data_IF_128662135705
#
_entry.id   IF_128662135705
#
_cell.length_a   1.000
_cell.length_b   1.000
_cell.length_c   1.000
_cell.angle_alpha   90.00
_cell.angle_beta   90.00
_cell.angle_gamma   90.00
#
_symmetry.space_group_name_H-M   'P 1'
#
loop_
_entity.id
_entity.type
_entity.pdbx_description
1 polymer ?
#
# COMPACT_ATOMS: atom_id res chain seq x y z
N UNK A 1 33.48 -34.63 16.92
CA UNK A 1 32.05 -34.43 15.86
C UNK A 1 30.90 -34.03 16.42
N UNK A 2 30.72 -35.12 17.52
CA UNK A 2 28.75 -35.05 18.21
C UNK A 2 28.84 -34.00 18.41
N UNK A 3 29.48 -33.05 19.45
CA UNK A 3 29.15 -32.12 20.10
C UNK A 3 29.18 -30.41 19.85
N UNK A 4 29.45 -30.66 18.51
CA UNK A 4 29.36 -29.56 17.13
C UNK A 4 27.89 -29.44 16.89
N UNK A 5 27.44 -30.44 16.47
CA UNK A 5 26.39 -30.53 15.52
C UNK A 5 25.09 -30.91 17.05
N UNK A 6 24.91 -30.80 17.99
CA UNK A 6 24.28 -30.49 18.74
C UNK A 6 24.06 -29.28 19.65
N UNK A 7 25.22 -27.95 18.93
CA UNK A 7 24.55 -26.72 19.22
C UNK A 7 24.39 -26.59 18.60
N UNK A 8 24.54 -26.45 17.24
CA UNK A 8 24.43 -26.39 16.00
C UNK A 8 22.06 -26.44 16.36
N UNK A 9 22.00 -27.54 16.65
CA UNK A 9 20.15 -27.71 16.27
C UNK A 9 19.67 -26.61 18.02
N UNK A 10 20.57 -26.75 18.53
CA UNK A 10 19.65 -26.16 19.74
C UNK A 10 19.83 -24.63 19.44
N UNK A 11 20.60 -24.21 18.51
CA UNK A 11 20.89 -22.82 18.11
C UNK A 11 19.53 -22.64 17.47
N UNK A 12 19.19 -23.69 16.33
CA UNK A 12 18.20 -23.71 15.56
C UNK A 12 16.36 -23.76 15.76
N UNK A 13 16.65 -24.31 16.90
CA UNK A 13 15.32 -24.04 17.74
C UNK A 13 14.73 -23.36 19.06
N UNK A 14 15.86 -21.91 19.22
CA UNK A 14 15.81 -20.67 19.95
C UNK A 14 15.27 -19.54 18.51
N UNK A 15 15.16 -20.03 17.31
CA UNK A 15 14.77 -18.58 16.62
C UNK A 15 13.60 -19.29 15.77
N UNK A 16 13.08 -20.15 16.62
CA UNK A 16 11.92 -20.93 15.60
C UNK A 16 10.66 -20.05 16.31
N UNK A 17 10.84 -19.44 17.24
CA UNK A 17 9.97 -19.07 17.88
C UNK A 17 9.67 -17.55 17.61
N UNK A 18 10.91 -16.36 17.68
CA UNK A 18 10.39 -15.60 17.03
C UNK A 18 10.24 -15.07 15.73
N UNK A 19 10.85 -15.99 14.67
CA UNK A 19 10.30 -16.11 13.24
C UNK A 19 8.85 -16.01 12.96
N UNK A 20 8.07 -17.14 13.69
CA UNK A 20 6.46 -17.41 13.81
C UNK A 20 5.78 -16.02 14.37
N UNK A 21 6.69 -15.51 15.44
CA UNK A 21 5.47 -14.30 16.07
C UNK A 21 5.55 -13.18 15.12
N UNK A 22 6.55 -12.64 14.14
CA UNK A 22 6.98 -11.75 13.67
C UNK A 22 5.71 -11.62 11.71
N UNK A 23 5.85 -13.52 11.67
CA UNK A 23 5.13 -13.32 10.72
C UNK A 23 3.35 -13.15 10.84
N UNK A 24 3.21 -13.80 12.32
CA UNK A 24 1.86 -13.24 12.29
C UNK A 24 1.61 -11.86 12.57
N UNK A 25 1.84 -10.96 13.60
CA UNK A 25 2.28 -9.79 13.55
C UNK A 25 2.20 -9.23 12.09
N UNK A 26 2.50 -9.26 10.94
CA UNK A 26 2.78 -9.07 9.20
C UNK A 26 1.52 -9.54 8.91
N UNK A 27 1.19 -10.63 9.17
CA UNK A 27 -0.22 -11.30 8.46
C UNK A 27 -1.42 -9.90 9.00
N UNK A 28 -1.43 -9.70 10.12
CA UNK A 28 -2.22 -8.67 11.14
C UNK A 28 -2.51 -7.57 10.55
N UNK A 29 -1.11 -7.20 10.23
CA UNK A 29 -0.99 -5.59 9.57
C UNK A 29 -1.60 -5.71 8.35
N UNK A 30 -1.45 -6.94 7.31
CA UNK A 30 -1.73 -7.00 6.22
C UNK A 30 -3.24 -7.20 6.15
N UNK A 31 -3.87 -7.85 6.97
CA UNK A 31 -5.07 -7.90 6.88
C UNK A 31 -5.92 -6.81 6.85
N UNK A 32 -4.86 -5.81 8.33
CA UNK A 32 -5.42 -4.09 8.39
C UNK A 32 -5.83 -3.69 7.38
N UNK A 33 -4.65 -3.58 6.37
CA UNK A 33 -4.51 -3.06 5.53
C UNK A 33 -5.98 -3.35 4.47
N UNK A 34 -5.94 -4.62 3.93
CA UNK A 34 -6.93 -5.17 3.10
C UNK A 34 -8.31 -5.01 3.87
N UNK A 35 -9.19 -4.34 4.93
CA UNK A 35 -9.92 -4.33 5.47
C UNK A 35 -10.01 -2.77 5.52
N UNK A 36 -9.06 -2.27 5.61
CA UNK A 36 -8.97 -0.55 5.30
C UNK A 36 -9.05 -0.05 3.97
N UNK A 37 -8.56 -0.80 2.97
CA UNK A 37 -8.96 -0.81 1.32
C UNK A 37 -10.10 -1.19 1.00
N UNK A 38 -10.54 -2.02 1.58
CA UNK A 38 -12.02 -2.39 1.06
C UNK A 38 -13.20 -1.16 1.87
N UNK A 39 -13.27 -1.03 3.21
CA UNK A 39 -13.96 0.36 3.35
C UNK A 39 -13.84 1.43 2.92
N UNK A 40 -12.67 1.95 2.54
CA UNK A 40 -12.35 3.13 1.75
C UNK A 40 -13.18 2.66 0.53
N UNK A 41 -13.40 2.41 -0.24
CA UNK A 41 -13.39 1.74 -1.82
C UNK A 41 -14.95 1.60 -1.58
N UNK A 42 -15.70 0.92 -0.61
CA UNK A 42 -16.98 0.77 -0.23
C UNK A 42 -17.41 2.64 -0.23
N UNK A 43 -16.68 3.59 0.87
CA UNK A 43 -17.06 4.49 0.93
C UNK A 43 -16.97 5.30 -0.12
N UNK A 44 -15.66 5.52 -1.17
CA UNK A 44 -15.53 5.69 -2.74
C UNK A 44 -17.27 5.67 -3.30
N UNK A 45 -17.33 4.61 -3.53
CA UNK A 45 -18.45 3.66 -4.21
C UNK A 45 -19.58 4.70 -4.18
N UNK A 46 -20.09 5.06 -2.60
CA UNK A 46 -21.27 5.86 -2.54
C UNK A 46 -20.83 7.30 -2.46
N UNK A 47 -19.90 7.80 -2.46
CA UNK A 47 -19.52 8.97 -3.06
C UNK A 47 -19.56 9.82 -4.35
N UNK A 48 -19.07 8.64 -5.19
CA UNK A 48 -18.89 8.75 -6.85
C UNK A 48 -19.31 7.03 -7.38
N UNK A 49 -20.62 6.75 -7.66
CA UNK A 49 -20.99 6.01 -8.24
C UNK A 49 -19.90 5.56 -9.28
N UNK A 50 -19.46 6.26 -10.57
CA UNK A 50 -19.00 6.21 -11.26
C UNK A 50 -17.56 5.62 -11.28
N UNK A 51 -16.87 5.55 -10.20
CA UNK A 51 -15.40 5.15 -9.90
C UNK A 51 -15.07 3.93 -9.88
N UNK A 52 -16.78 2.81 -9.44
CA UNK A 52 -16.17 1.59 -9.14
C UNK A 52 -16.10 1.40 -10.38
N UNK A 53 -17.09 1.53 -11.52
CA UNK A 53 -16.47 1.05 -13.37
C UNK A 53 -14.83 1.47 -13.44
N UNK A 54 -14.76 3.02 -13.02
CA UNK A 54 -13.50 3.23 -13.77
C UNK A 54 -12.36 1.99 -12.59
N UNK A 55 -12.41 1.97 -11.62
CA UNK A 55 -11.34 0.73 -10.71
C UNK A 55 -11.52 -0.10 -11.42
N UNK A 56 -12.94 -0.65 -12.15
CA UNK A 56 -12.94 -2.51 -12.19
C UNK A 56 -12.12 -2.26 -13.68
N UNK A 57 -12.22 -1.33 -14.75
CA UNK A 57 -11.29 -0.76 -15.89
C UNK A 57 -9.87 -0.55 -15.90
N UNK A 58 -9.42 -0.35 -14.79
CA UNK A 58 -8.03 -0.11 -14.62
C UNK A 58 -6.78 -1.21 -14.33
N UNK A 59 -5.87 -0.79 -14.61
CA UNK A 59 -4.66 -1.93 -14.59
C UNK A 59 -4.16 -2.26 -13.43
N UNK A 60 -4.61 -1.65 -12.28
CA UNK A 60 -4.44 -1.49 -10.65
C UNK A 60 -4.89 -0.31 -10.10
N UNK A 61 -4.70 -0.35 -8.69
CA UNK A 61 -5.08 0.60 -7.74
C UNK A 61 -4.20 0.97 -6.68
N UNK A 62 -4.48 1.99 -5.83
CA UNK A 62 -4.01 2.12 -4.55
C UNK A 62 -4.82 2.65 -3.44
N UNK A 63 -4.21 2.40 -2.38
CA UNK A 63 -5.49 2.89 -1.10
C UNK A 63 -4.27 3.18 -0.15
N UNK A 64 -4.65 4.36 0.48
CA UNK A 64 -4.16 4.82 1.72
C UNK A 64 -5.13 5.92 2.51
N UNK A 65 -4.96 5.16 4.00
CA UNK A 65 -5.64 6.17 5.21
C UNK A 65 -5.12 7.11 6.00
N UNK A 66 -5.09 7.72 6.03
CA UNK A 66 -4.35 9.05 7.27
C UNK A 66 -5.54 9.63 8.00
N UNK A 67 -6.29 8.41 8.09
CA UNK A 67 -7.60 9.10 9.37
C UNK A 67 -7.18 8.77 11.00
N UNK A 68 -6.74 9.55 11.62
CA UNK A 68 -7.17 9.08 13.27
C UNK A 68 -5.45 9.29 13.31
N UNK A 69 -4.67 9.51 12.70
CA UNK A 69 -3.26 9.65 13.03
C UNK A 69 -3.27 10.39 13.92
N UNK A 70 -3.17 10.76 15.08
CA UNK A 70 -2.70 11.89 16.14
C UNK A 70 -1.61 12.02 15.61
N UNK A 71 -1.57 13.45 15.14
CA UNK A 71 0.22 13.97 14.60
C UNK A 71 0.34 15.12 15.43
N UNK A 72 -0.26 15.80 16.80
CA UNK A 72 0.30 16.35 17.56
C UNK A 72 1.64 16.57 18.15
N UNK A 73 2.41 15.22 17.97
CA UNK A 73 3.50 15.28 18.51
C UNK A 73 4.49 14.59 17.66
N UNK A 74 4.03 14.21 16.21
CA UNK A 74 5.25 13.90 15.24
C UNK A 74 5.23 14.63 13.67
N UNK A 75 6.02 15.16 13.72
CA UNK A 75 6.74 16.03 12.34
C UNK A 75 6.47 14.76 10.83
N UNK A 76 5.93 13.39 11.52
CA UNK A 76 5.82 12.98 10.03
C UNK A 76 5.25 12.11 10.61
N UNK A 77 3.65 12.04 9.02
CA UNK A 77 2.79 11.09 9.06
C UNK A 77 3.01 9.85 8.79
N UNK A 78 3.12 8.69 9.38
CA UNK A 78 3.22 7.17 8.67
C UNK A 78 2.07 6.48 8.21
N UNK A 79 1.35 6.09 7.18
CA UNK A 79 0.84 5.64 6.90
C UNK A 79 0.86 3.79 6.08
N UNK A 80 -0.07 3.39 6.55
CA UNK A 80 -0.03 2.42 5.86
C UNK A 80 -1.08 2.01 4.76
N UNK A 81 -0.85 1.33 3.16
CA UNK A 81 -1.49 1.75 2.37
C UNK A 81 -1.36 0.08 1.32
N UNK A 82 -2.42 -0.01 0.67
CA UNK A 82 -2.34 -1.73 -0.34
C UNK A 82 -2.29 -1.02 -2.08
N UNK A 83 -1.54 -1.52 -3.00
CA UNK A 83 -1.95 -1.71 -4.13
C UNK A 83 -2.19 -2.44 -4.59
N UNK A 84 -3.59 -2.72 -5.78
CA UNK A 84 -3.70 -4.03 -6.24
C UNK A 84 -3.90 -4.11 -7.57
N UNK A 85 -3.14 -4.65 -8.31
CA UNK A 85 -2.93 -5.32 -9.87
C UNK A 85 -4.47 -5.74 -10.46
N UNK A 86 -5.46 -5.37 -10.99
CA UNK A 86 -6.39 -5.68 -11.67
C UNK A 86 -6.70 -6.73 -12.05
N UNK A 87 -5.72 -7.07 -12.90
CA UNK A 87 -5.38 -8.38 -13.74
C UNK A 87 -4.53 -9.66 -12.89
N UNK A 88 -3.89 -9.59 -12.45
CA UNK A 88 -2.94 -10.42 -11.86
C UNK A 88 -3.65 -10.57 -10.40
N UNK A 89 -4.77 -9.80 -9.84
CA UNK A 89 -4.91 -9.79 -8.04
C UNK A 89 -3.60 -9.61 -7.21
N UNK A 90 -2.43 -9.29 -7.75
CA UNK A 90 -1.31 -9.52 -6.91
C UNK A 90 -1.38 -8.22 -6.03
N UNK A 91 -1.36 -8.43 -4.45
CA UNK A 91 -1.21 -6.64 -3.82
C UNK A 91 0.36 -6.97 -3.44
N UNK A 92 0.35 -5.38 -3.16
CA UNK A 92 1.82 -4.91 -3.13
C UNK A 92 1.14 -3.65 -1.62
N UNK A 93 1.87 -4.39 -0.40
CA UNK A 93 1.91 -2.99 0.64
C UNK A 93 2.84 -2.17 0.63
N UNK A 94 1.75 -1.04 0.82
CA UNK A 94 2.54 0.41 0.89
C UNK A 94 2.69 0.97 2.49
N UNK A 95 3.43 2.03 2.47
CA UNK A 95 3.77 3.52 2.86
C UNK A 95 3.73 4.39 2.50
N UNK A 96 2.59 5.39 3.50
CA UNK A 96 2.66 6.88 2.71
C UNK A 96 3.26 7.55 3.95
N UNK A 97 4.13 8.42 3.80
CA UNK A 97 5.01 9.31 4.40
C UNK A 97 4.27 10.61 4.23
N UNK A 98 4.36 11.79 5.15
CA UNK A 98 3.51 12.86 4.91
C UNK A 98 4.72 13.83 5.38
N UNK A 99 5.48 14.37 5.45
CA UNK A 99 6.72 15.56 6.03
C UNK A 99 5.99 17.13 5.79
N UNK A 100 6.18 17.56 6.57
CA UNK A 100 6.30 18.89 6.83
C UNK A 100 4.87 19.50 6.48
N UNK A 101 3.76 19.17 6.85
CA UNK A 101 2.51 20.25 7.10
C UNK A 101 3.07 20.99 7.63
N UNK A 102 2.61 22.41 7.15
CA UNK A 102 3.12 23.10 8.17
C UNK A 102 2.53 23.69 9.07
N UNK A 103 3.17 23.76 9.82
CA UNK A 103 2.66 24.86 11.46
C UNK A 103 1.35 25.69 10.94
N UNK A 104 0.21 24.92 11.31
CA UNK A 104 -0.89 26.08 11.15
C UNK A 104 -2.18 25.55 10.27
N UNK A 105 -1.91 24.23 9.33
CA UNK A 105 -2.82 23.91 8.53
C UNK A 105 -3.36 22.22 8.99
N UNK A 106 -3.74 22.31 9.51
CA UNK A 106 -4.70 20.70 10.93
C UNK A 106 -4.27 19.89 10.07
N UNK A 107 -3.95 18.76 10.29
CA UNK A 107 -3.53 17.38 9.73
C UNK A 107 -4.92 17.14 9.36
N UNK A 108 -5.25 16.58 8.49
CA UNK A 108 -6.66 16.49 7.86
C UNK A 108 -6.97 14.94 7.46
N UNK A 109 -7.30 14.82 8.54
CA UNK A 109 -7.92 13.25 8.02
C UNK A 109 -8.52 13.06 6.50
N UNK A 110 -7.89 12.22 5.68
CA UNK A 110 -8.00 12.13 4.20
C UNK A 110 -7.75 10.84 4.38
N UNK A 111 -8.21 10.03 2.97
CA UNK A 111 -7.95 8.86 2.34
C UNK A 111 -7.87 8.99 0.95
N UNK A 112 -6.79 8.52 0.32
CA UNK A 112 -6.54 8.63 -1.16
C UNK A 112 -6.54 7.66 -1.80
N UNK A 113 -7.46 7.28 -2.79
CA UNK A 113 -7.50 6.10 -3.65
C UNK A 113 -6.15 6.68 -5.28
N UNK A 114 -5.50 6.38 -5.29
CA UNK A 114 -4.98 6.20 -6.91
C UNK A 114 -5.86 5.06 -8.18
N UNK A 115 -6.14 5.65 -9.01
CA UNK A 115 -6.18 4.42 -10.13
C UNK A 115 -4.97 4.53 -11.29
N UNK A 116 -4.29 3.43 -11.69
CA UNK A 116 -3.79 3.66 -12.83
C UNK A 116 -4.30 2.90 -14.11
N UNK A 117 -4.53 3.85 -15.18
CA UNK A 117 -4.99 3.49 -16.57
C UNK A 117 -4.32 2.69 -17.11
N UNK A 118 -3.37 2.47 -17.09
CA UNK A 118 -2.19 1.40 -17.88
C UNK A 118 -1.54 0.68 -16.87
N UNK A 119 -0.95 -0.67 -17.21
CA UNK A 119 0.09 -1.51 -16.40
C UNK A 119 1.86 -0.52 -16.36
N UNK A 120 2.12 0.26 -17.07
CA UNK A 120 3.54 0.89 -16.93
C UNK A 120 3.12 1.89 -16.05
N UNK A 121 2.31 2.43 -15.99
CA UNK A 121 1.58 3.87 -14.81
C UNK A 121 1.88 2.74 -13.52
N UNK A 122 1.09 1.69 -13.40
CA UNK A 122 1.09 0.76 -12.15
C UNK A 122 2.19 0.40 -11.93
N UNK A 123 3.56 -0.10 -12.21
CA UNK A 123 4.52 -0.80 -12.48
C UNK A 123 5.13 0.41 -11.61
N UNK A 124 4.89 1.99 -12.39
CA UNK A 124 6.03 2.70 -12.22
C UNK A 124 6.05 3.11 -10.96
N UNK A 125 4.44 2.94 -10.36
CA UNK A 125 4.01 3.42 -8.86
C UNK A 125 4.69 2.55 -7.90
N UNK A 126 4.88 1.00 -8.52
CA UNK A 126 5.13 0.47 -7.21
C UNK A 126 6.76 0.09 -7.24
N UNK A 127 7.44 0.41 -8.17
CA UNK A 127 8.95 0.29 -8.41
C UNK A 127 9.40 1.39 -7.88
N UNK A 128 9.12 2.67 -8.18
CA UNK A 128 9.76 4.05 -7.91
C UNK A 128 9.01 4.98 -6.72
N UNK A 129 7.63 4.10 -6.30
CA UNK A 129 7.21 4.99 -5.65
C UNK A 129 6.17 6.53 -6.21
N UNK A 130 5.53 7.03 -5.45
CA UNK A 130 5.59 8.67 -5.70
C UNK A 130 5.72 9.54 -5.16
N UNK A 131 5.62 10.49 -5.25
CA UNK A 131 5.99 12.12 -4.57
C UNK A 131 5.08 12.85 -5.05
N UNK A 132 4.13 13.34 -4.11
CA UNK A 132 3.45 14.86 -4.19
C UNK A 132 4.42 15.88 -4.34
N UNK A 133 4.23 16.83 -5.10
CA UNK A 133 4.86 17.94 -5.20
C UNK A 133 3.60 19.33 -5.69
N UNK A 134 4.66 20.54 -5.68
CA UNK A 134 3.69 21.81 -5.38
C UNK A 134 2.80 21.37 -7.86
N UNK A 135 3.93 21.17 -8.19
CA UNK A 135 3.74 21.51 -9.63
C UNK A 135 2.45 19.98 -9.89
N UNK A 136 2.13 19.38 -8.97
CA UNK A 136 1.16 18.03 -8.56
C UNK A 136 -0.08 18.54 -8.73
N UNK A 137 0.26 19.36 -7.55
CA UNK A 137 -1.27 19.97 -6.55
C UNK A 137 -1.44 21.44 -7.79
N UNK A 138 -0.96 22.17 -8.33
CA UNK A 138 -1.55 22.76 -9.38
C UNK A 138 -1.85 22.04 -10.98
N UNK A 139 -1.41 20.83 -11.62
CA UNK A 139 -1.69 20.22 -12.25
C UNK A 139 -3.26 19.62 -11.88
N UNK A 140 -3.04 19.17 -10.93
CA UNK A 140 -4.97 18.72 -10.17
C UNK A 140 -5.50 19.50 -10.15
N UNK A 141 -5.38 21.41 -10.16
CA UNK A 141 -6.32 22.30 -9.88
C UNK A 141 -7.75 22.18 -11.63
N UNK A 142 -6.14 22.19 -12.05
CA UNK A 142 -6.43 22.44 -13.74
C UNK A 142 -7.14 21.08 -14.46
N UNK A 143 -7.38 20.25 -13.92
CA UNK A 143 -7.58 18.87 -14.76
C UNK A 143 -8.58 18.04 -14.12
N UNK A 144 -9.98 18.19 -13.71
CA UNK A 144 -10.88 17.75 -13.39
C UNK A 144 -11.92 17.64 -14.73
N UNK A 145 -12.18 17.10 -15.13
CA UNK A 145 -12.52 16.33 -16.93
C UNK A 145 -13.29 15.24 -16.51
N UNK A 146 -14.84 15.83 -16.44
CA UNK A 146 -15.78 14.89 -16.33
C UNK A 146 -15.56 13.38 -17.57
N UNK A 147 -16.22 12.68 -17.02
CA UNK A 147 -16.35 11.62 -17.86
C UNK A 147 -15.94 9.76 -16.80
N UNK A 148 -15.28 9.20 -16.95
CA UNK A 148 -15.03 7.54 -16.66
C UNK A 148 -14.69 7.73 -14.95
N UNK A 149 -13.86 8.79 -14.96
CA UNK A 149 -12.85 9.35 -13.45
C UNK A 149 -13.67 10.84 -12.91
N UNK A 150 -14.81 11.00 -13.19
CA UNK A 150 -15.38 12.08 -12.26
C UNK A 150 -15.54 11.98 -10.74
N UNK A 151 -14.58 13.48 -10.45
CA UNK A 151 -14.59 13.42 -9.24
C UNK A 151 -13.06 13.21 -8.87
N UNK A 152 -12.31 12.40 -9.68
CA UNK A 152 -10.58 12.43 -9.58
C UNK A 152 -10.16 13.34 -10.14
N UNK A 153 -8.76 13.29 -9.86
CA UNK A 153 -8.07 13.90 -10.28
C UNK A 153 -6.76 13.38 -11.39
N UNK A 154 -6.45 14.15 -12.30
CA UNK A 154 -5.08 13.17 -12.98
C UNK A 154 -4.03 13.87 -12.21
N UNK A 155 -3.28 13.31 -11.74
CA UNK A 155 -2.02 13.76 -11.09
C UNK A 155 -0.45 13.40 -11.68
N UNK A 156 -0.89 12.44 -12.46
CA UNK A 156 0.19 12.43 -13.67
C UNK A 156 -0.30 11.60 -15.29
N UNK A 157 0.55 11.48 -15.99
CA UNK A 157 -0.23 10.65 -17.15
C UNK A 157 -0.93 9.62 -16.95
N UNK A 158 -1.96 9.10 -16.98
CA UNK A 158 -2.39 7.35 -16.63
C UNK A 158 -2.68 7.48 -15.21
N UNK A 159 -2.39 8.23 -14.28
CA UNK A 159 -2.47 8.19 -12.82
C UNK A 159 -3.90 9.40 -12.32
N UNK A 160 -4.84 8.80 -11.93
CA UNK A 160 -5.66 9.44 -11.34
C UNK A 160 -6.41 9.08 -9.65
N UNK A 161 -6.30 10.56 -8.85
CA UNK A 161 -6.60 10.20 -7.57
C UNK A 161 -7.91 10.75 -6.97
N UNK A 162 -8.57 9.78 -6.05
CA UNK A 162 -9.52 10.37 -5.51
C UNK A 162 -8.73 10.90 -4.05
N UNK A 163 -9.63 11.67 -3.57
CA UNK A 163 -8.99 12.36 -2.10
C UNK A 163 -10.61 12.12 -1.30
N UNK A 164 -10.87 11.34 -0.15
CA UNK A 164 -11.77 11.11 0.42
C UNK A 164 -11.71 12.58 1.76
N UNK A 165 -12.12 12.86 2.37
CA UNK A 165 -12.10 13.88 3.58
C UNK A 165 -13.47 13.37 4.64
N UNK A 166 -13.24 13.81 5.48
CA UNK A 166 -14.71 13.40 6.63
C UNK A 166 -16.04 14.59 5.81
N UNK A 167 -15.48 16.06 4.91
CA UNK A 167 -16.81 16.07 4.65
C UNK A 167 -17.02 15.58 3.18
N UNK A 168 -16.55 14.46 2.22
CA UNK A 168 -16.82 13.62 1.18
C UNK A 168 -15.79 14.14 0.54
N UNK A 169 -16.09 13.70 -0.77
CA UNK A 169 -14.51 14.11 -1.83
C UNK A 169 -14.46 15.23 -2.18
N UNK A 170 -12.71 15.46 -2.11
CA UNK A 170 -12.41 16.55 -1.83
C UNK A 170 -11.94 17.07 -3.56
N UNK A 171 -12.95 18.01 -3.85
CA UNK A 171 -12.61 18.67 -5.51
C UNK A 171 -10.78 19.14 -5.57
N UNK A 172 -10.18 19.56 -4.68
CA UNK A 172 -8.85 19.80 -4.55
C UNK A 172 -7.62 18.89 -3.92
N UNK A 173 -6.87 18.32 -4.92
CA UNK A 173 -5.99 17.69 -3.99
C UNK A 173 -4.78 18.47 -2.90
N UNK A 174 -4.66 17.87 -1.86
CA UNK A 174 -3.48 18.22 -1.21
C UNK A 174 -1.93 16.99 -0.72
N UNK A 175 -1.42 17.01 -2.02
CA UNK A 175 -0.39 15.65 -2.02
C UNK A 175 0.81 16.22 -1.83
N UNK A 176 0.81 17.80 -1.79
CA UNK A 176 2.62 18.26 -1.39
C UNK A 176 3.12 17.64 -0.22
N UNK A 177 4.43 17.24 -0.11
CA UNK A 177 5.07 16.83 1.00
C UNK A 177 4.96 15.22 1.05
N UNK A 178 3.79 14.66 0.67
CA UNK A 178 3.78 12.89 0.43
C UNK A 178 4.53 12.22 -0.83
N UNK A 179 4.97 11.23 0.46
CA UNK A 179 5.69 10.10 -0.36
C UNK A 179 5.01 8.80 -0.30
N UNK A 180 4.74 7.81 -1.60
CA UNK A 180 4.60 6.76 -1.29
C UNK A 180 5.42 5.56 -1.35
N UNK A 181 5.12 4.62 -0.94
CA UNK A 181 6.63 3.77 -1.10
C UNK A 181 5.98 2.39 -0.88
N UNK A 182 7.15 1.30 -1.38
CA UNK A 182 6.63 -0.01 -1.07
C UNK A 182 7.27 -0.36 0.24
N UNK A 183 6.51 -1.25 1.00
CA UNK A 183 6.80 -1.82 2.54
C UNK A 183 7.51 -2.98 1.95
N UNK A 184 8.89 -3.03 2.39
CA UNK A 184 9.33 -4.06 1.94
C UNK A 184 9.58 -4.92 3.18
N UNK A 185 8.85 -4.72 4.84
CA UNK A 185 8.76 -6.08 5.05
C UNK A 185 7.23 -6.66 5.28
N UNK A 186 6.09 -5.91 4.43
CA UNK A 186 5.47 -6.55 4.29
C UNK A 186 5.18 -7.03 2.83
N UNK A 187 5.99 -6.90 2.30
CA UNK A 187 6.48 -8.01 0.51
C UNK A 187 7.30 -8.91 0.87
N UNK A 188 8.26 -8.96 1.75
CA UNK A 188 8.70 -10.42 2.02
C UNK A 188 8.14 -11.43 2.13
N UNK A 189 8.23 -12.31 0.89
CA UNK A 189 7.77 -13.88 1.17
C UNK A 189 8.22 -14.58 2.63
N UNK A 190 7.85 -14.89 2.96
CA UNK A 190 8.58 -16.35 3.53
C UNK A 190 9.14 -17.47 2.94
N UNK A 191 10.45 -17.32 3.12
CA UNK A 191 10.34 -18.80 2.70
C UNK A 191 10.45 -19.87 3.08
N UNK A 192 9.59 -20.18 2.81
CA UNK A 192 8.77 -21.58 3.40
C UNK A 192 10.24 -22.59 3.39
N UNK A 193 11.32 -22.81 4.55
CA UNK A 193 11.72 -23.97 4.13
C UNK A 193 11.25 -25.39 3.82
N UNK A 194 10.99 -25.59 2.70
CA UNK A 194 10.76 -27.22 2.51
C UNK A 194 12.09 -27.98 3.15
N UNK A 195 11.85 -28.50 3.96
CA UNK A 195 12.50 -29.37 4.85
C UNK A 195 12.29 -30.90 3.66
N UNK A 196 13.47 -31.00 3.29
CA UNK A 196 12.88 -31.74 2.10
C UNK A 196 12.78 -33.36 2.66
N UNK A 197 11.78 -33.56 2.08
CA UNK A 197 11.80 -35.34 2.62
C UNK A 197 12.55 -35.38 1.64
N UNK A 198 13.08 -36.35 2.44
CA UNK A 198 14.22 -37.27 1.99
C UNK A 198 14.14 -38.62 0.93
N UNK A 199 15.14 -38.12 -0.02
CA UNK A 199 15.22 -39.07 -1.25
C UNK A 199 15.44 -40.60 -0.61
N UNK A 200 14.57 -41.51 -0.36
CA UNK A 200 15.05 -42.87 0.06
C UNK A 200 16.53 -43.28 -1.26
N UNK A 201 17.43 -43.48 -0.72
CA UNK A 201 18.72 -44.24 -1.26
C UNK A 201 17.97 -45.89 -1.32
N UNK A 202 17.40 -46.22 -2.89
CA UNK A 202 17.74 -47.33 -3.31
C UNK A 202 18.52 -48.11 -3.89
N UNK A 203 19.34 -48.74 -3.06
CA UNK A 203 20.66 -49.67 -3.08
C UNK A 203 19.90 -50.70 -3.89
N UNK A 204 21.04 -50.72 -5.89
CA UNK A 204 20.45 -52.03 -6.40
C UNK A 204 21.11 -52.52 -5.99
N UNK A 205 21.12 -54.00 -6.06
CA UNK A 205 22.32 -55.10 -6.06
C UNK A 205 22.67 -55.32 -7.37
#
# INVERSE_FOLDING_TARGET
MRVRMIAAILAAALLLPFALNAEDKNEKKREKSRKMAAKTLKELYKLEPTSQAAIQKSAGYAVFDNMGTNLLLLSTARCSGIAINSNTKQETFMKMISAGAGIGLGVKDYRVIFIFENDKALAQFLDSGWSGSAQTDAAAKAGSKGGAYSGAVEVAPGVWVYQITKNGLALQLTLQGTKYYKNDDLNKKVALYHVGQGQGYQSSS
#
